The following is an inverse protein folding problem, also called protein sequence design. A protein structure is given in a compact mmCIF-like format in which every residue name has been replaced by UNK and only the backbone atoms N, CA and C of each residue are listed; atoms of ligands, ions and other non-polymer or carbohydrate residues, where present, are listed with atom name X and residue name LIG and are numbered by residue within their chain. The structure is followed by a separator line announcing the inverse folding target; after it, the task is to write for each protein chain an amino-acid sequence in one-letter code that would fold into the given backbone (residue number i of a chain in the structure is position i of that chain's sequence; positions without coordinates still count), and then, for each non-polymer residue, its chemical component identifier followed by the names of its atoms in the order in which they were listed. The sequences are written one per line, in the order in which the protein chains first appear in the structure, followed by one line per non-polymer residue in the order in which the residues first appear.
data_IF_531484078228
#
_entry.id   IF_531484078228
#
_cell.length_a   1.000
_cell.length_b   1.000
_cell.length_c   1.000
_cell.angle_alpha   90.00
_cell.angle_beta   90.00
_cell.angle_gamma   90.00
#
_symmetry.space_group_name_H-M   'P 1'
#
loop_
_entity.id
_entity.type
_entity.pdbx_description
1 polymer ?
#
# COMPACT_ATOMS: atom_id res chain seq x y z
N UNK A 1 -18.94 -2.02 6.92
CA UNK A 1 -18.34 -3.05 7.32
C UNK A 1 -19.38 -4.17 7.43
N UNK A 2 -18.63 -5.53 6.60
CA UNK A 2 -19.29 -6.74 6.63
C UNK A 2 -19.51 -7.60 5.47
N UNK A 3 -19.07 -6.63 4.23
CA UNK A 3 -19.47 -6.90 2.54
C UNK A 3 -18.71 -8.13 2.58
N UNK A 4 -17.18 -8.52 3.07
CA UNK A 4 -16.49 -9.39 2.74
C UNK A 4 -16.44 -10.52 4.20
N UNK A 5 -17.98 -11.21 3.78
CA UNK A 5 -18.38 -12.03 4.52
C UNK A 5 -18.13 -11.96 6.08
N UNK A 6 -19.04 -10.46 6.53
CA UNK A 6 -20.06 -10.25 7.78
C UNK A 6 -18.96 -10.11 9.00
N UNK A 7 -17.55 -10.10 8.93
CA UNK A 7 -16.85 -9.72 9.86
C UNK A 7 -16.88 -7.87 10.53
N UNK A 8 -16.13 -8.04 11.60
CA UNK A 8 -16.71 -7.16 12.23
C UNK A 8 -15.07 -6.71 12.75
N UNK A 9 -14.87 -5.15 12.72
CA UNK A 9 -13.58 -4.78 12.80
C UNK A 9 -13.32 -4.15 14.63
N UNK A 10 -14.52 -3.99 15.02
CA UNK A 10 -14.81 -4.54 16.89
C UNK A 10 -13.82 -5.81 17.35
N UNK A 11 -14.33 -6.97 16.54
CA UNK A 11 -14.03 -8.11 17.06
C UNK A 11 -12.24 -8.38 17.05
N UNK A 12 -11.14 -7.17 15.70
CA UNK A 12 -10.13 -7.26 15.80
C UNK A 12 -9.54 -6.17 16.67
N UNK A 13 -9.96 -5.49 16.55
CA UNK A 13 -9.41 -3.73 17.12
C UNK A 13 -10.16 -2.49 18.12
N UNK A 14 -10.98 -3.57 18.20
CA UNK A 14 -12.10 -2.57 19.45
C UNK A 14 -12.78 -1.61 18.53
N UNK A 15 -13.02 -0.69 19.60
CA UNK A 15 -13.97 0.32 18.77
C UNK A 15 -13.03 1.23 18.39
N UNK A 16 -13.33 2.20 17.97
CA UNK A 16 -11.60 3.13 17.16
C UNK A 16 -11.45 3.76 17.70
N UNK A 17 -11.90 4.22 19.09
CA UNK A 17 -11.02 4.81 19.63
C UNK A 17 -10.00 4.33 20.80
N UNK A 18 -10.48 2.64 20.53
CA UNK A 18 -8.97 1.87 21.05
C UNK A 18 -7.59 1.90 20.44
N UNK A 19 -6.46 2.66 21.35
CA UNK A 19 -5.19 2.23 20.76
C UNK A 19 -4.58 1.35 20.09
N UNK A 20 -5.49 -0.12 19.71
CA UNK A 20 -4.89 -0.54 18.59
C UNK A 20 -5.56 -0.73 17.32
N UNK A 21 -5.92 1.02 16.80
CA UNK A 21 -6.18 1.43 15.76
C UNK A 21 -4.69 2.06 15.55
N UNK A 22 -4.26 2.55 16.12
CA UNK A 22 -3.08 3.85 15.80
C UNK A 22 -1.88 2.39 16.23
N UNK A 23 -2.09 1.87 16.76
CA UNK A 23 -0.87 0.40 16.56
C UNK A 23 -0.97 -0.09 15.34
N UNK A 24 -1.97 -0.15 14.46
CA UNK A 24 -1.73 -0.93 13.26
C UNK A 24 -1.73 -0.09 12.10
N UNK A 25 -1.70 1.48 12.46
CA UNK A 25 -1.81 2.44 11.38
C UNK A 25 -0.50 2.60 10.75
N UNK A 26 0.04 1.98 9.63
CA UNK A 26 1.46 2.64 9.23
C UNK A 26 2.05 4.35 9.20
N UNK A 27 1.05 4.57 9.16
CA UNK A 27 1.15 5.96 8.93
C UNK A 27 2.00 6.64 10.04
N UNK A 28 1.60 6.04 11.29
CA UNK A 28 1.77 6.67 12.77
C UNK A 28 3.10 5.65 12.96
N UNK A 29 3.66 4.79 12.14
CA UNK A 29 4.88 3.88 12.41
C UNK A 29 5.73 4.38 11.33
N UNK A 30 5.46 5.41 11.00
CA UNK A 30 6.96 5.83 9.92
C UNK A 30 8.40 6.05 10.34
N UNK A 31 8.14 6.59 11.57
CA UNK A 31 9.40 6.57 13.00
C UNK A 31 10.48 5.30 12.84
N UNK A 32 9.58 4.19 13.32
CA UNK A 32 10.02 2.81 13.36
C UNK A 32 10.92 2.01 11.44
N UNK A 33 9.94 2.64 10.73
CA UNK A 33 10.50 2.50 9.38
C UNK A 33 11.70 2.71 9.09
N UNK A 34 11.88 4.06 9.10
CA UNK A 34 12.72 4.94 9.39
C UNK A 34 14.24 4.22 10.10
N UNK A 35 14.03 4.08 11.24
CA UNK A 35 15.28 3.89 12.27
C UNK A 35 15.65 2.54 11.83
N UNK A 36 14.63 1.74 11.46
CA UNK A 36 14.96 0.34 11.11
C UNK A 36 15.49 0.04 9.51
N UNK A 37 15.38 1.54 9.12
CA UNK A 37 16.06 1.62 7.55
C UNK A 37 15.03 0.29 6.55
N UNK A 38 13.85 0.10 6.94
CA UNK A 38 13.36 -1.04 6.47
C UNK A 38 13.16 -0.84 4.56
N UNK A 39 13.74 -1.56 4.03
CA UNK A 39 13.64 -1.54 2.77
C UNK A 39 11.81 -1.47 2.16
N UNK A 40 11.16 -0.70 1.77
CA UNK A 40 9.90 -0.61 1.37
C UNK A 40 9.37 -0.88 -0.42
N UNK A 41 8.44 -1.25 -0.61
CA UNK A 41 8.29 -1.20 -1.83
C UNK A 41 6.55 -1.01 -1.80
N UNK A 42 6.31 0.48 -1.93
CA UNK A 42 4.69 0.60 -2.30
C UNK A 42 4.64 1.52 -3.20
N UNK A 43 3.43 0.56 -3.46
CA UNK A 43 2.29 0.56 -5.17
C UNK A 43 1.05 1.22 -5.04
N UNK A 44 0.38 2.18 -5.72
CA UNK A 44 -0.76 2.26 -6.16
C UNK A 44 -0.92 3.23 -6.85
N UNK A 45 -2.02 2.35 -8.08
CA UNK A 45 -2.91 2.97 -9.34
C UNK A 45 -3.57 4.25 -8.99
N UNK A 46 -3.82 4.82 -9.73
CA UNK A 46 -4.89 6.02 -10.23
C UNK A 46 -6.06 5.82 -10.40
N UNK A 47 -6.79 4.63 -10.43
CA UNK A 47 -8.35 4.42 -10.91
C UNK A 47 -8.10 4.27 -12.41
N UNK A 48 -7.61 4.44 -12.95
CA UNK A 48 -7.11 4.36 -14.78
C UNK A 48 -6.57 3.17 -15.21
N UNK A 49 -7.75 2.51 -15.58
CA UNK A 49 -7.20 1.04 -16.26
C UNK A 49 -6.40 1.11 -17.61
N UNK A 50 -5.06 0.42 -17.61
CA UNK A 50 -4.73 0.69 -18.87
C UNK A 50 -4.87 -0.75 -19.72
N UNK A 51 -4.82 -1.20 -20.95
CA UNK A 51 -4.13 -2.43 -21.60
C UNK A 51 -4.02 -3.53 -21.07
N UNK A 52 -3.96 -3.84 -19.67
CA UNK A 52 -3.76 -4.78 -18.66
C UNK A 52 -5.19 -5.25 -18.16
N UNK A 53 -5.97 -4.11 -18.40
CA UNK A 53 -7.72 -4.75 -18.01
C UNK A 53 -7.66 -4.14 -16.68
N UNK A 54 -9.01 -4.92 -15.41
CA UNK A 54 -9.15 -4.49 -14.22
C UNK A 54 -10.40 -2.87 -14.16
N UNK A 55 -10.89 -3.22 -15.87
CA UNK A 55 -11.91 -1.80 -15.98
C UNK A 55 -13.19 -2.22 -15.15
N UNK A 56 -13.23 -1.88 -14.25
CA UNK A 56 -14.64 -2.38 -13.59
C UNK A 56 -14.51 -0.88 -12.58
N UNK A 57 -15.88 -0.40 -12.45
CA UNK A 57 -16.04 0.96 -11.56
C UNK A 57 -15.95 0.48 -10.11
N UNK A 58 -15.97 -0.64 -9.70
CA UNK A 58 -15.45 -1.08 -7.97
C UNK A 58 -14.10 -0.94 -8.10
N UNK A 59 -13.45 -1.57 -8.95
CA UNK A 59 -11.86 -1.41 -8.70
C UNK A 59 -11.41 -0.11 -9.11
N UNK A 60 -11.82 0.83 -9.91
CA UNK A 60 -11.21 1.99 -10.46
C UNK A 60 -11.55 2.65 -8.99
N UNK A 61 -12.61 2.90 -8.38
CA UNK A 61 -13.29 3.53 -7.10
C UNK A 61 -12.46 3.98 -6.14
N UNK A 62 -11.62 1.92 -5.56
CA UNK A 62 -11.34 1.87 -4.60
C UNK A 62 -10.00 2.13 -4.54
N UNK A 63 -9.38 2.26 -5.71
CA UNK A 63 -7.67 2.71 -6.09
C UNK A 63 -7.80 3.66 -6.02
N UNK A 64 -8.94 5.07 -6.52
CA UNK A 64 -8.46 6.07 -6.39
C UNK A 64 -8.88 6.40 -4.82
N UNK A 65 -10.04 6.10 -4.48
CA UNK A 65 -10.09 6.06 -2.91
C UNK A 65 -8.91 5.96 -1.80
N UNK A 66 -8.56 5.05 -1.85
CA UNK A 66 -6.79 4.45 -1.28
C UNK A 66 -5.16 5.44 -2.05
N UNK A 67 -5.33 6.12 -2.99
CA UNK A 67 -4.17 6.68 -3.72
C UNK A 67 -3.94 7.96 -2.70
N UNK A 68 -4.69 8.58 -2.03
CA UNK A 68 -4.86 9.66 -1.36
C UNK A 68 -3.68 9.17 -0.12
N UNK A 69 -3.86 8.05 0.66
CA UNK A 69 -3.35 7.90 1.92
C UNK A 69 -2.02 7.34 1.68
N UNK A 70 -1.41 7.19 0.33
CA UNK A 70 -0.35 6.47 -0.74
C UNK A 70 0.67 7.43 -0.66
N UNK A 71 0.07 8.79 -0.89
CA UNK A 71 0.52 10.26 -1.01
C UNK A 71 1.12 10.57 -0.25
N UNK A 72 0.25 10.93 0.99
CA UNK A 72 0.37 11.29 2.36
C UNK A 72 1.34 10.75 2.68
N UNK A 73 1.55 9.08 2.70
CA UNK A 73 2.44 8.57 3.64
C UNK A 73 4.24 8.17 3.00
N UNK A 74 4.15 8.84 1.19
CA UNK A 74 4.98 9.17 0.94
C UNK A 74 5.58 10.50 1.22
N UNK A 75 4.83 11.64 1.79
CA UNK A 75 5.46 12.81 2.11
C UNK A 75 5.77 12.98 3.22
N UNK A 76 4.95 11.96 4.39
CA UNK A 76 5.49 12.06 5.83
C UNK A 76 6.90 11.03 5.91
N UNK A 77 7.17 9.57 4.77
CA UNK A 77 8.13 9.25 5.18
C UNK A 77 8.92 9.78 4.65
N UNK A 78 9.31 11.11 3.37
CA UNK A 78 10.53 11.47 2.95
C UNK A 78 10.57 12.66 3.96
N UNK A 79 9.58 12.97 4.67
CA UNK A 79 9.95 14.04 5.40
C UNK A 79 10.39 13.74 6.95
N UNK A 80 9.96 12.59 7.15
CA UNK A 80 10.42 11.95 8.51
C UNK A 80 12.15 10.93 8.31
N UNK A 81 12.86 11.32 7.06
CA UNK A 81 14.37 11.32 6.57
C UNK A 81 14.26 9.31 6.07
N UNK A 82 12.89 8.95 5.92
CA UNK A 82 13.33 7.91 4.91
C UNK A 82 13.97 7.70 3.48
N UNK A 83 14.62 6.84 3.47
CA UNK A 83 15.40 6.90 2.28
C UNK A 83 15.73 5.50 1.97
N UNK A 84 14.91 4.53 1.55
CA UNK A 84 15.41 3.01 1.97
C UNK A 84 13.95 2.65 1.04
N UNK A 85 12.80 3.11 -0.05
CA UNK A 85 11.90 2.80 0.03
C UNK A 85 11.76 3.10 -1.53
N UNK A 86 10.62 1.84 -2.73
CA UNK A 86 10.52 2.51 -3.94
C UNK A 86 9.22 3.05 -4.08
N UNK A 87 8.24 3.93 -4.63
CA UNK A 87 7.01 4.29 -4.26
C UNK A 87 6.68 4.81 -5.75
N UNK A 88 5.98 3.47 -6.60
CA UNK A 88 5.39 3.69 -7.52
C UNK A 88 3.36 3.80 -7.98
N UNK A 89 3.81 4.96 -7.66
CA UNK A 89 2.36 5.86 -7.60
C UNK A 89 1.99 6.09 -8.88
N UNK A 90 1.58 5.17 -9.94
CA UNK A 90 1.68 5.34 -11.56
C UNK A 90 0.73 5.66 -11.82
N UNK A 91 0.50 6.57 -13.10
CA UNK A 91 -0.55 7.00 -13.99
C UNK A 91 -1.84 6.11 -14.41
N UNK A 92 -1.55 5.04 -14.34
CA UNK A 92 -2.62 3.85 -14.97
C UNK A 92 -2.75 2.72 -13.29
N UNK A 93 -3.72 1.73 -13.51
CA UNK A 93 -3.71 1.18 -12.52
C UNK A 93 -5.16 1.16 -11.76
N UNK A 94 -5.97 -0.31 -11.71
CA UNK A 94 -7.04 -0.17 -10.75
C UNK A 94 -7.25 -1.18 -9.64
N UNK A 95 -7.91 -1.38 -8.75
CA UNK A 95 -7.93 -2.45 -7.60
C UNK A 95 -7.79 -4.01 -8.02
N UNK A 96 -7.21 -4.49 -8.68
CA UNK A 96 -7.27 -5.67 -9.69
C UNK A 96 -5.85 -6.43 -9.87
N UNK A 97 -5.79 -7.62 -10.01
CA UNK A 97 -4.56 -8.60 -9.36
C UNK A 97 -3.93 -8.41 -10.90
N UNK A 98 -4.18 -7.87 -11.99
CA UNK A 98 -3.33 -7.88 -13.17
C UNK A 98 -2.44 -6.77 -12.72
N UNK A 99 -2.43 -5.82 -11.95
CA UNK A 99 -1.67 -5.22 -11.93
C UNK A 99 -0.66 -5.28 -10.84
N UNK A 100 -1.59 -5.76 -9.17
CA UNK A 100 -0.71 -6.41 -8.72
C UNK A 100 0.33 -7.72 -9.15
N UNK A 101 -0.22 -8.65 -10.13
CA UNK A 101 0.90 -9.41 -10.51
C UNK A 101 1.89 -8.81 -11.14
N UNK A 102 1.42 -7.68 -11.91
CA UNK A 102 2.64 -7.00 -12.53
C UNK A 102 3.89 -6.48 -11.69
N UNK A 103 3.50 -5.70 -10.35
CA UNK A 103 4.33 -5.42 -9.15
C UNK A 103 4.61 -6.58 -8.34
N UNK A 104 4.53 -7.45 -8.58
CA UNK A 104 5.06 -8.85 -7.81
C UNK A 104 6.38 -9.31 -8.54
N UNK A 105 6.09 -9.10 -10.29
CA UNK A 105 7.03 -9.70 -11.00
C UNK A 105 8.27 -8.44 -11.37
N UNK A 106 7.57 -7.31 -11.35
CA UNK A 106 8.83 -5.86 -11.19
C UNK A 106 10.05 -6.46 -9.88
N UNK A 107 9.34 -6.58 -8.66
CA UNK A 107 10.19 -6.28 -7.29
C UNK A 107 10.87 -7.48 -7.62
N UNK A 108 11.04 -8.70 -8.33
CA UNK A 108 11.61 -9.58 -7.83
C UNK A 108 13.35 -9.69 -7.70
N UNK A 109 13.94 -8.59 -8.88
CA UNK A 109 15.38 -8.60 -8.95
C UNK A 109 15.45 -7.56 -7.49
N UNK A 110 14.64 -6.73 -7.43
CA UNK A 110 14.80 -5.91 -5.79
C UNK A 110 14.74 -6.65 -4.73
N UNK A 111 14.03 -7.68 -4.46
CA UNK A 111 14.47 -8.22 -3.51
C UNK A 111 15.26 -9.30 -3.20
N UNK A 112 15.59 -10.06 -4.66
CA UNK A 112 17.03 -10.30 -4.44
C UNK A 112 17.90 -9.98 -4.26
N UNK A 113 18.06 -8.55 -4.52
CA UNK A 113 19.21 -7.96 -4.10
C UNK A 113 19.27 -7.50 -2.38
N UNK A 114 17.68 -7.06 -2.35
CA UNK A 114 17.86 -6.64 -0.70
C UNK A 114 17.88 -7.89 0.14
N UNK A 115 17.43 -9.03 0.18
CA UNK A 115 17.32 -10.52 0.86
C UNK A 115 19.11 -11.49 0.40
N UNK A 116 19.55 -10.71 -0.48
CA UNK A 116 20.65 -11.97 -0.93
C UNK A 116 20.65 -12.56 -1.78
N UNK A 117 19.19 -13.05 -2.34
CA UNK A 117 19.19 -14.21 -3.01
C UNK A 117 19.92 -14.31 -4.42
N UNK A 118 20.41 -14.78 -5.00
CA UNK A 118 21.30 -15.84 -6.36
C UNK A 118 20.69 -16.00 -7.12
#
# INVERSE_FOLDING_TARGET
MGDAGGYKASDMWGPSSDPAWQRNDPSLHIPELVANNTRLWIYCGNGTPSELGGANVPAEFLENFVRSSNLKFQDAYNAAGGHNAVFNLDANGTHSWEYWGAQLNAMKGDLQASLGAR
#
